data_IF_220436003412
#
_entry.id   IF_220436003412
#
_cell.length_a   1.000
_cell.length_b   1.000
_cell.length_c   1.000
_cell.angle_alpha   90.00
_cell.angle_beta   90.00
_cell.angle_gamma   90.00
#
_symmetry.space_group_name_H-M   'P 1'
#
loop_
_entity.id
_entity.type
_entity.pdbx_description
1 polymer ?
#
# COMPACT_ATOMS: atom_id res chain seq x y z
N UNK A 1 -26.93 6.40 2.40
CA UNK A 1 -27.74 6.83 3.24
C UNK A 1 -27.78 6.21 4.30
N UNK A 2 -27.64 4.76 4.24
CA UNK A 2 -28.00 4.47 5.95
C UNK A 2 -26.70 4.69 6.86
N UNK A 3 -25.55 5.30 6.89
CA UNK A 3 -24.48 5.40 7.39
C UNK A 3 -24.48 7.76 7.15
N UNK A 4 -24.79 8.18 6.44
CA UNK A 4 -25.06 9.21 6.73
C UNK A 4 -24.14 10.23 5.88
N UNK A 5 -22.76 9.40 5.68
CA UNK A 5 -21.63 9.88 4.74
C UNK A 5 -22.07 10.25 2.99
N UNK A 6 -21.08 11.28 3.07
CA UNK A 6 -20.98 11.81 1.99
C UNK A 6 -20.15 10.15 0.88
N UNK A 7 -20.60 10.04 -0.40
CA UNK A 7 -19.91 9.36 -1.11
C UNK A 7 -18.48 9.09 -1.40
N UNK A 8 -17.63 8.37 -0.98
CA UNK A 8 -16.33 8.81 -1.39
C UNK A 8 -15.56 7.49 -2.63
N UNK A 9 -14.73 8.59 -3.01
CA UNK A 9 -14.23 7.52 -4.33
C UNK A 9 -13.11 6.29 -4.40
N UNK A 10 -12.56 6.00 -3.28
CA UNK A 10 -11.89 4.90 -2.82
C UNK A 10 -12.84 4.04 -1.34
N UNK A 11 -12.37 3.19 -1.00
CA UNK A 11 -13.09 2.98 -0.07
C UNK A 11 -12.36 1.25 0.21
N UNK A 12 -11.41 1.32 1.60
CA UNK A 12 -10.56 0.47 1.93
C UNK A 12 -10.83 -0.27 3.61
N UNK A 13 -10.86 -1.66 3.42
CA UNK A 13 -10.55 -1.78 5.42
C UNK A 13 -9.48 -1.94 5.69
N UNK A 14 -9.51 -1.50 7.07
CA UNK A 14 -8.12 -1.63 8.03
C UNK A 14 -8.20 -2.39 9.13
N UNK A 15 -7.27 -3.87 8.99
CA UNK A 15 -7.48 -4.48 10.27
C UNK A 15 -7.19 -3.85 11.68
N UNK A 16 -8.33 -3.85 12.79
CA UNK A 16 -7.82 -2.93 14.16
C UNK A 16 -8.24 -4.12 15.09
N UNK A 17 -7.28 -3.73 16.28
CA UNK A 17 -7.16 -4.60 17.67
C UNK A 17 -8.16 -4.07 18.28
N UNK A 18 -8.66 -2.59 18.41
CA UNK A 18 -9.77 -2.25 19.05
C UNK A 18 -11.01 -1.41 18.10
N UNK A 19 -11.60 -1.79 18.78
CA UNK A 19 -13.27 -0.88 18.03
C UNK A 19 -13.11 0.49 17.97
N UNK A 20 -13.43 1.19 16.77
CA UNK A 20 -13.59 2.65 16.93
C UNK A 20 -14.83 2.92 16.69
N UNK A 21 -15.35 4.04 16.88
CA UNK A 21 -17.02 4.39 17.15
C UNK A 21 -17.12 4.39 15.59
N UNK A 22 -18.78 4.39 15.21
CA UNK A 22 -18.90 4.17 13.80
C UNK A 22 -19.05 5.88 13.40
N UNK A 23 -18.78 6.23 12.25
CA UNK A 23 -18.40 7.51 11.99
C UNK A 23 -17.82 8.65 11.11
N UNK A 24 -18.14 9.64 11.01
CA UNK A 24 -17.09 10.04 10.36
C UNK A 24 -15.64 10.81 11.02
N UNK A 25 -14.70 9.56 10.99
CA UNK A 25 -12.92 9.92 11.87
C UNK A 25 -12.54 10.91 10.61
N UNK A 26 -12.33 11.81 10.71
CA UNK A 26 -11.37 12.85 9.86
C UNK A 26 -9.56 12.11 10.50
N UNK A 27 -9.51 11.24 9.40
CA UNK A 27 -7.83 11.12 9.73
C UNK A 27 -7.39 12.09 8.90
N UNK A 28 -6.57 12.64 10.07
CA UNK A 28 -5.31 13.69 9.66
C UNK A 28 -3.98 13.09 9.58
N UNK A 29 -3.21 13.58 8.79
CA UNK A 29 -1.67 13.66 8.46
C UNK A 29 -0.84 13.24 9.89
N UNK A 30 -1.44 14.17 10.75
CA UNK A 30 -0.81 13.85 12.16
C UNK A 30 -0.88 12.54 12.65
N UNK A 31 -1.69 11.53 12.39
CA UNK A 31 -1.10 10.33 12.92
C UNK A 31 -0.32 9.89 12.82
N UNK A 32 0.37 10.19 11.94
CA UNK A 32 2.21 10.10 11.45
C UNK A 32 3.04 11.07 12.26
N UNK A 33 3.89 10.50 12.89
CA UNK A 33 5.48 11.41 13.34
C UNK A 33 6.64 11.59 12.09
N UNK A 34 7.61 12.31 12.18
CA UNK A 34 8.96 12.25 11.91
C UNK A 34 9.44 11.21 12.58
N UNK A 35 10.26 10.18 11.48
CA UNK A 35 11.16 9.18 12.21
C UNK A 35 10.07 7.54 12.00
N UNK A 36 9.00 8.03 12.15
CA UNK A 36 7.86 6.70 12.33
C UNK A 36 8.60 5.29 10.99
N UNK A 37 8.40 5.00 11.33
CA UNK A 37 8.28 3.57 10.41
C UNK A 37 6.98 3.03 9.63
N UNK A 38 6.46 2.54 8.52
CA UNK A 38 5.37 2.64 7.75
C UNK A 38 5.66 1.40 6.75
N UNK A 39 4.37 0.65 6.35
CA UNK A 39 4.40 -0.09 5.29
C UNK A 39 2.91 0.62 4.10
N UNK A 40 3.47 0.14 2.86
CA UNK A 40 2.92 1.60 2.02
C UNK A 40 2.51 0.25 1.05
N UNK A 41 1.18 0.04 0.99
CA UNK A 41 0.10 -0.75 -0.45
C UNK A 41 -0.14 0.09 -1.18
N UNK A 42 -0.10 -0.23 -2.20
CA UNK A 42 -0.49 -0.07 -3.82
C UNK A 42 -0.76 -1.00 -4.74
N UNK A 43 -1.20 -0.55 -5.83
CA UNK A 43 -1.32 -1.36 -7.41
C UNK A 43 0.32 -0.77 -7.68
N UNK A 44 0.74 -1.71 -7.87
CA UNK A 44 2.07 -1.82 -9.20
C UNK A 44 1.73 -0.78 -10.29
N UNK A 45 2.76 -0.30 -11.19
CA UNK A 45 2.81 0.25 -12.24
C UNK A 45 2.64 -0.63 -13.61
N UNK A 46 1.19 -0.48 -13.81
CA UNK A 46 1.03 -1.79 -15.54
C UNK A 46 1.57 -2.12 -16.18
N UNK A 47 2.60 -3.39 -16.76
CA UNK A 47 3.34 -3.29 -18.14
C UNK A 47 3.05 -4.01 -18.69
N UNK A 48 1.39 -4.38 -18.94
CA UNK A 48 0.73 -5.32 -19.97
C UNK A 48 1.75 -6.93 -20.32
N UNK A 49 1.37 -7.65 -21.59
CA UNK A 49 2.28 -8.69 -21.50
C UNK A 49 3.25 -8.44 -21.84
N UNK A 50 4.04 -9.08 -21.33
CA UNK A 50 5.52 -8.95 -20.72
C UNK A 50 6.09 -10.22 -21.50
N UNK A 51 7.32 -10.35 -21.61
CA UNK A 51 8.43 -11.86 -22.50
C UNK A 51 9.07 -12.14 -20.91
N UNK A 52 9.32 -13.29 -21.10
CA UNK A 52 10.28 -13.91 -20.22
C UNK A 52 11.52 -13.22 -19.44
N UNK A 53 11.81 -12.43 -20.30
CA UNK A 53 13.45 -11.69 -19.63
C UNK A 53 12.98 -10.38 -18.82
N UNK A 54 12.09 -10.03 -18.65
CA UNK A 54 11.52 -8.91 -18.11
C UNK A 54 10.43 -9.15 -17.17
N UNK A 55 9.64 -10.52 -17.06
CA UNK A 55 8.88 -11.14 -16.45
C UNK A 55 9.82 -11.57 -15.60
N UNK A 56 10.71 -12.61 -15.63
CA UNK A 56 11.19 -13.04 -14.96
C UNK A 56 12.68 -13.38 -15.07
N UNK A 57 13.59 -12.53 -15.23
CA UNK A 57 15.15 -11.77 -15.42
C UNK A 57 16.15 -12.93 -16.01
N UNK A 58 15.50 -13.42 -16.87
CA UNK A 58 16.17 -14.55 -18.09
C UNK A 58 17.14 -13.98 -18.60
N UNK A 59 17.93 -15.01 -18.41
CA UNK A 59 19.27 -14.77 -19.44
C UNK A 59 19.30 -14.17 -20.64
N UNK A 60 18.08 -14.96 -21.62
CA UNK A 60 18.05 -15.26 -22.93
C UNK A 60 19.33 -16.16 -23.82
N UNK A 61 19.27 -15.77 -25.05
CA UNK A 61 20.45 -17.39 -25.95
C UNK A 61 21.31 -16.18 -26.70
N UNK A 62 22.07 -16.98 -27.06
CA UNK A 62 23.63 -16.11 -27.59
C UNK A 62 23.43 -15.08 -28.89
N UNK A 63 23.91 -14.23 -29.34
CA UNK A 63 23.37 -13.40 -29.73
C UNK A 63 23.90 -13.85 -31.89
N UNK A 64 25.14 -13.62 -31.57
CA UNK A 64 26.16 -13.54 -33.01
C UNK A 64 26.52 -15.04 -33.61
N UNK A 65 26.69 -15.61 -32.16
CA UNK A 65 26.76 -17.80 -33.03
C UNK A 65 25.44 -18.07 -34.00
N UNK A 66 24.87 -18.06 -34.89
CA UNK A 66 23.88 -18.35 -35.51
C UNK A 66 22.24 -18.47 -34.92
N UNK A 67 21.85 -18.10 -33.69
CA UNK A 67 20.90 -18.86 -33.05
C UNK A 67 19.88 -17.72 -33.74
N UNK A 68 18.68 -18.08 -33.81
CA UNK A 68 17.63 -17.29 -34.49
C UNK A 68 16.59 -16.98 -33.05
N UNK A 69 16.87 -17.47 -31.51
CA UNK A 69 15.51 -17.20 -30.59
C UNK A 69 16.62 -16.32 -29.60
N UNK A 70 17.36 -15.40 -29.43
CA UNK A 70 17.87 -14.67 -28.54
C UNK A 70 17.08 -14.43 -27.31
N UNK A 71 15.87 -14.38 -27.62
CA UNK A 71 14.87 -13.87 -26.07
C UNK A 71 13.92 -14.59 -26.10
N UNK A 72 13.89 -16.03 -26.84
CA UNK A 72 13.02 -17.15 -26.39
C UNK A 72 13.04 -17.71 -24.57
N UNK A 73 12.51 -18.22 -23.90
CA UNK A 73 12.19 -19.32 -22.75
C UNK A 73 13.24 -20.10 -22.61
N UNK A 74 13.45 -20.86 -24.07
CA UNK A 74 14.46 -22.02 -23.68
C UNK A 74 13.67 -23.28 -23.73
N UNK A 75 14.24 -24.27 -23.23
CA UNK A 75 13.42 -25.44 -22.82
C UNK A 75 12.42 -25.15 -21.37
N UNK A 76 11.30 -26.01 -21.52
CA UNK A 76 10.45 -25.48 -20.53
C UNK A 76 10.15 -26.76 -19.52
N UNK A 77 10.75 -27.88 -19.92
CA UNK A 77 10.13 -29.20 -19.11
C UNK A 77 11.09 -30.39 -19.90
N UNK A 78 10.97 -31.39 -18.47
CA UNK A 78 11.74 -32.65 -19.22
C UNK A 78 10.64 -33.65 -20.14
N UNK A 79 11.89 -34.07 -20.90
CA UNK A 79 11.30 -35.27 -22.42
C UNK A 79 9.95 -36.48 -21.28
N UNK A 80 11.40 -37.49 -20.68
CA UNK A 80 10.30 -39.08 -20.20
C UNK A 80 9.97 -39.12 -18.82
N UNK A 81 10.08 -38.36 -17.81
CA UNK A 81 9.86 -37.66 -16.43
C UNK A 81 10.13 -36.82 -16.30
N UNK A 82 8.51 -35.54 -15.65
CA UNK A 82 7.59 -35.97 -15.60
C UNK A 82 6.48 -35.91 -16.65
N UNK A 83 7.03 -35.53 -17.74
CA UNK A 83 6.00 -35.82 -19.06
C UNK A 83 5.33 -34.44 -19.08
N UNK A 84 5.13 -33.68 -18.01
CA UNK A 84 4.25 -32.57 -18.02
C UNK A 84 5.54 -31.46 -18.15
N UNK A 85 4.84 -30.13 -18.03
CA UNK A 85 5.68 -29.02 -17.70
C UNK A 85 4.98 -28.65 -16.20
N UNK A 86 5.74 -28.27 -15.42
CA UNK A 86 5.47 -27.94 -13.86
C UNK A 86 4.94 -27.10 -13.64
N UNK A 87 3.86 -26.93 -12.63
CA UNK A 87 2.94 -25.85 -12.52
C UNK A 87 3.27 -24.60 -11.83
N UNK A 88 3.47 -23.27 -11.60
CA UNK A 88 3.88 -22.03 -11.89
C UNK A 88 5.73 -22.14 -12.33
N UNK A 89 5.77 -22.60 -13.52
CA UNK A 89 6.72 -22.20 -14.76
C UNK A 89 7.06 -21.10 -14.99
N UNK A 90 8.22 -20.79 -14.86
CA UNK A 90 8.22 -19.19 -15.61
C UNK A 90 7.71 -18.45 -17.00
N UNK A 91 6.70 -18.40 -17.37
CA UNK A 91 6.26 -17.96 -18.85
C UNK A 91 6.20 -16.36 -18.60
N UNK A 92 6.03 -16.35 -20.15
CA UNK A 92 5.78 -15.03 -20.53
C UNK A 92 4.26 -14.68 -20.30
N UNK A 93 3.57 -13.46 -20.02
CA UNK A 93 2.55 -13.23 -19.24
C UNK A 93 2.24 -11.72 -18.69
N UNK A 94 1.33 -11.45 -18.63
CA UNK A 94 0.31 -10.08 -17.75
C UNK A 94 2.24 -9.72 -16.78
N UNK A 95 2.28 -8.37 -16.43
CA UNK A 95 3.06 -7.92 -15.22
C UNK A 95 2.68 -6.69 -14.83
N UNK A 96 2.79 -6.36 -13.63
CA UNK A 96 2.09 -5.04 -12.79
C UNK A 96 0.92 -5.01 -12.57
N UNK A 97 0.36 -3.71 -12.22
CA UNK A 97 -1.19 -3.77 -11.65
C UNK A 97 -1.81 -4.99 -10.66
N UNK A 98 -0.36 -5.51 -9.54
CA UNK A 98 -0.72 -6.22 -8.40
C UNK A 98 -0.70 -5.52 -7.29
N UNK A 99 -1.29 -6.03 -6.54
CA UNK A 99 -1.17 -5.28 -5.37
C UNK A 99 -0.15 -5.62 -4.66
N UNK A 100 1.13 -4.38 -4.54
CA UNK A 100 2.40 -4.65 -3.76
C UNK A 100 2.42 -3.73 -2.68
N UNK A 101 3.08 -4.47 -1.03
CA UNK A 101 3.33 -4.04 -0.38
C UNK A 101 5.08 -3.46 0.00
N UNK A 102 5.59 -2.28 -0.12
CA UNK A 102 6.82 -1.59 0.61
C UNK A 102 6.84 -1.80 1.90
N UNK A 103 7.58 -2.53 2.76
CA UNK A 103 7.70 -2.25 4.05
C UNK A 103 8.75 -1.92 5.01
N UNK A 104 8.36 -0.97 5.69
CA UNK A 104 9.83 -0.46 6.38
C UNK A 104 10.49 0.89 6.18
N UNK A 105 9.50 1.73 5.29
CA UNK A 105 9.47 3.13 4.75
C UNK A 105 9.88 3.71 5.63
N UNK A 106 11.00 4.82 5.74
CA UNK A 106 10.39 5.62 7.17
C UNK A 106 10.15 7.24 7.12
N UNK A 107 9.18 7.71 7.86
CA UNK A 107 8.56 8.90 7.21
C UNK A 107 9.83 9.75 7.85
N UNK A 108 10.08 10.78 6.72
CA UNK A 108 11.14 12.12 6.53
C UNK A 108 10.47 13.22 6.96
N UNK A 109 9.18 13.62 7.20
CA UNK A 109 8.70 14.70 7.27
C UNK A 109 7.35 14.74 7.29
N UNK A 110 6.57 15.51 8.08
CA UNK A 110 4.53 15.72 8.12
C UNK A 110 4.83 17.25 8.23
N UNK A 111 4.07 17.54 6.83
CA UNK A 111 3.85 18.81 6.66
C UNK A 111 2.03 18.97 6.79
N UNK A 112 1.62 19.28 7.62
CA UNK A 112 -0.14 19.58 8.26
C UNK A 112 -0.60 20.61 7.13
N UNK A 113 -0.04 22.01 7.12
CA UNK A 113 -0.57 22.92 6.20
C UNK A 113 -0.70 22.07 4.73
N UNK A 114 0.09 21.34 3.79
CA UNK A 114 0.03 21.08 2.72
C UNK A 114 -0.79 19.82 2.97
N UNK A 115 -0.76 18.80 3.69
CA UNK A 115 -1.59 17.62 4.23
C UNK A 115 -0.68 16.47 3.00
N UNK A 116 0.20 16.65 3.59
CA UNK A 116 1.59 15.92 2.71
C UNK A 116 2.60 15.21 3.72
N UNK A 117 2.73 13.97 3.37
CA UNK A 117 3.27 13.13 4.37
C UNK A 117 4.77 12.74 3.20
N UNK A 118 6.27 13.22 3.67
CA UNK A 118 7.04 12.96 3.28
C UNK A 118 8.29 11.50 3.21
N UNK A 119 7.85 10.67 2.71
CA UNK A 119 8.42 8.85 2.90
C UNK A 119 9.69 8.71 2.17
N UNK A 120 10.77 8.35 3.17
CA UNK A 120 12.00 7.98 2.32
C UNK A 120 11.90 6.19 1.42
N UNK A 121 11.75 6.46 -0.06
CA UNK A 121 11.63 5.17 -0.65
C UNK A 121 10.79 5.08 -1.81
N UNK A 122 10.52 3.89 -2.72
CA UNK A 122 10.10 3.79 -3.47
C UNK A 122 8.32 3.99 -3.04
N UNK A 123 7.43 4.47 -3.41
CA UNK A 123 5.92 3.97 -3.07
C UNK A 123 5.32 3.06 -4.32
N UNK A 124 4.49 1.86 -4.49
CA UNK A 124 4.36 1.06 -5.22
C UNK A 124 3.24 1.79 -6.05
N UNK A 125 3.07 2.35 -7.62
CA UNK A 125 2.27 2.81 -8.33
C UNK A 125 2.73 3.24 -9.24
N UNK A 126 1.89 4.35 -10.09
CA UNK A 126 1.75 5.28 -10.93
C UNK A 126 1.56 6.75 -9.70
N UNK A 127 1.88 7.79 -10.30
CA UNK A 127 2.07 9.24 -9.28
C UNK A 127 0.02 9.30 -9.69
N UNK A 128 -0.13 10.02 -8.37
CA UNK A 128 -1.86 10.15 -8.51
C UNK A 128 -2.52 8.96 -8.23
N UNK A 129 -1.98 7.71 -8.22
CA UNK A 129 -2.74 6.50 -7.39
C UNK A 129 -2.89 6.42 -6.03
N UNK A 130 -3.95 5.92 -5.60
CA UNK A 130 -4.27 5.84 -4.26
C UNK A 130 -3.79 4.41 -3.93
N UNK A 131 -2.91 4.57 -2.34
CA UNK A 131 -1.77 4.22 -1.39
C UNK A 131 -2.29 3.98 -0.13
N UNK A 132 -2.21 3.07 0.68
CA UNK A 132 -2.90 2.57 1.69
C UNK A 132 -1.73 2.60 2.78
N UNK A 133 -1.57 3.18 3.52
CA UNK A 133 -0.11 3.90 4.30
C UNK A 133 -0.87 2.78 5.66
N UNK A 134 -0.12 2.29 6.59
CA UNK A 134 0.01 1.65 8.17
C UNK A 134 0.94 1.77 8.56
N UNK A 135 1.03 1.46 10.19
CA UNK A 135 2.46 1.07 10.91
C UNK A 135 2.97 0.20 10.46
N UNK A 136 4.45 0.04 10.62
CA UNK A 136 5.09 -1.19 10.18
C UNK A 136 4.44 -2.37 10.59
N UNK A 137 4.77 -3.80 10.18
CA UNK A 137 4.69 -5.07 11.04
C UNK A 137 6.07 -5.81 11.73
N UNK A 138 7.31 -5.12 10.58
CA UNK A 138 8.22 -5.51 10.93
C UNK A 138 9.37 -4.97 11.84
N UNK A 139 9.40 -3.53 11.68
CA UNK A 139 9.69 -2.51 13.19
C UNK A 139 8.39 -2.13 13.53
N UNK A 140 7.86 -2.59 14.33
CA UNK A 140 6.75 -2.05 15.72
C UNK A 140 8.22 -0.92 16.16
N UNK A 141 7.42 0.14 15.93
CA UNK A 141 8.02 0.99 16.72
C UNK A 141 7.60 1.38 17.95
N UNK A 142 8.54 0.69 19.01
CA UNK A 142 7.99 0.65 20.45
C UNK A 142 7.50 1.81 21.20
N UNK A 143 6.43 1.83 21.27
CA UNK A 143 5.81 2.78 22.23
C UNK A 143 6.21 4.29 22.15
N UNK A 144 5.67 5.09 21.72
CA UNK A 144 5.87 6.79 22.24
C UNK A 144 5.54 6.51 22.92
N UNK A 145 5.34 7.12 24.13
CA UNK A 145 4.93 6.64 25.44
C UNK A 145 3.40 7.38 25.17
N UNK A 146 2.32 7.14 26.19
CA UNK A 146 1.01 7.03 26.31
C UNK A 146 0.85 8.76 26.98
N UNK A 147 1.74 9.03 27.35
CA UNK A 147 2.18 10.36 28.21
C UNK A 147 2.65 12.11 27.59
N UNK A 148 2.64 12.21 26.32
CA UNK A 148 2.62 13.10 25.71
C UNK A 148 2.10 14.37 24.75
N UNK A 149 0.65 14.24 25.03
CA UNK A 149 -0.49 15.29 24.38
C UNK A 149 -1.74 14.37 25.35
N UNK A 150 -1.58 14.89 26.28
CA UNK A 150 -3.08 15.18 27.01
C UNK A 150 -3.53 16.04 26.26
N UNK A 151 -4.85 16.00 25.62
CA UNK A 151 -5.29 17.25 25.42
C UNK A 151 -5.83 18.46 26.43
N UNK A 152 -4.87 19.11 26.76
CA UNK A 152 -5.19 20.31 27.70
C UNK A 152 -6.56 20.48 27.07
N UNK A 153 -7.56 20.24 28.30
CA UNK A 153 -8.69 21.06 28.36
C UNK A 153 -8.85 22.51 28.78
N UNK A 154 -9.89 22.91 28.16
CA UNK A 154 -10.21 24.45 28.46
C UNK A 154 -10.06 25.39 26.98
N UNK A 155 -11.36 25.43 26.48
CA UNK A 155 -12.61 26.07 26.75
C UNK A 155 -13.28 25.78 25.39
N UNK A 156 -14.83 25.32 25.34
CA UNK A 156 -16.28 26.10 25.02
C UNK A 156 -17.36 25.62 25.80
N UNK A 157 -17.51 25.23 26.36
CA UNK A 157 -18.79 25.20 26.83
C UNK A 157 -20.12 25.78 26.24
N UNK A 158 -20.66 25.04 25.03
CA UNK A 158 -22.37 25.69 25.24
C UNK A 158 -23.20 24.95 23.97
N UNK A 159 -22.39 23.41 23.59
CA UNK A 159 -23.68 22.47 22.96
C UNK A 159 -24.04 21.83 23.48
N UNK A 160 -24.35 21.60 25.02
CA UNK A 160 -25.07 20.40 25.43
C UNK A 160 -26.46 20.83 25.72
N UNK A 161 -26.51 22.63 25.51
CA UNK A 161 -28.26 22.52 25.83
C UNK A 161 -28.69 22.67 24.12
N UNK A 162 -28.37 22.28 23.46
CA UNK A 162 -28.71 22.62 22.00
C UNK A 162 -29.31 21.41 21.53
N UNK A 163 -28.81 20.07 22.14
CA UNK A 163 -28.83 18.51 21.17
C UNK A 163 -30.03 18.49 21.90
N UNK A 164 -30.33 18.91 23.38
CA UNK A 164 -31.88 18.40 23.62
C UNK A 164 -33.23 19.31 23.27
N UNK A 165 -32.60 20.29 22.97
CA UNK A 165 -34.13 21.09 22.44
C UNK A 165 -34.47 20.55 21.17
N UNK A 166 -33.88 19.58 20.26
CA UNK A 166 -33.85 19.54 18.72
C UNK A 166 -34.28 17.70 18.67
N UNK A 167 -34.87 17.15 19.95
CA UNK A 167 -35.19 16.00 20.04
C UNK A 167 -36.55 16.02 21.00
N UNK A 168 -37.04 17.01 20.71
CA UNK A 168 -38.90 17.24 20.97
C UNK A 168 -39.44 17.51 20.03
#
# INVERSE_FOLDING_TARGET
KKAGVEPRKFVREFRLTNNLPEGEINLSVTQFQAGDYVDVIGRSKGKGFQGVMKRHNFHGQGAAHGSKTHRRIGAVGNRSTPGRIWKNMGMPGHLGDERVTVQNLQVMQVRETEKVILISGAVPGANGSFVVIRPAIKKPTAAKPEAAKKPEAVKTPEATKEMEAARK
#
